data_IF_283766060274
#
_entry.id   IF_283766060274
#
_cell.length_a   1.000
_cell.length_b   1.000
_cell.length_c   1.000
_cell.angle_alpha   90.00
_cell.angle_beta   90.00
_cell.angle_gamma   90.00
#
_symmetry.space_group_name_H-M   'P 1'
#
loop_
_entity.id
_entity.type
_entity.pdbx_description
1 polymer ?
#
# COMPACT_ATOMS: atom_id res chain seq x y z
N UNK A 1 3.30 -18.27 -13.16
CA UNK A 1 2.15 -18.60 -11.62
C UNK A 1 3.10 -18.15 -10.87
N UNK A 2 3.00 -16.55 -9.95
CA UNK A 2 3.68 -16.28 -9.08
C UNK A 2 3.54 -16.74 -8.03
N UNK A 3 4.41 -16.35 -7.10
CA UNK A 3 3.73 -16.98 -5.22
C UNK A 3 4.72 -15.93 -4.50
N UNK A 4 4.08 -15.79 -3.16
CA UNK A 4 4.78 -15.10 -2.47
C UNK A 4 3.92 -14.70 -0.74
N UNK A 5 4.30 -14.24 -0.10
CA UNK A 5 3.90 -13.62 1.01
C UNK A 5 3.19 -12.73 1.56
N UNK A 6 2.27 -12.67 1.98
CA UNK A 6 1.75 -11.53 3.16
C UNK A 6 2.03 -11.80 4.67
N UNK A 7 2.61 -10.47 5.20
CA UNK A 7 2.77 -10.08 6.41
C UNK A 7 1.84 -8.79 7.15
N UNK A 8 1.14 -9.54 7.72
CA UNK A 8 0.36 -8.67 8.72
C UNK A 8 0.83 -7.63 10.00
N UNK A 9 1.89 -7.64 10.09
CA UNK A 9 2.83 -7.19 10.87
C UNK A 9 2.53 -7.36 12.45
N UNK A 10 1.61 -7.70 12.87
CA UNK A 10 1.17 -8.26 14.27
C UNK A 10 2.49 -8.17 15.13
N UNK A 11 2.42 -7.87 16.33
CA UNK A 11 3.33 -8.12 17.24
C UNK A 11 2.95 -9.30 18.22
N UNK A 12 3.50 -10.52 18.02
CA UNK A 12 3.73 -11.58 18.43
C UNK A 12 4.20 -12.05 19.93
N UNK A 13 3.36 -12.50 20.54
CA UNK A 13 3.66 -12.87 21.75
C UNK A 13 4.49 -14.18 21.55
N UNK A 14 5.62 -14.18 22.65
CA UNK A 14 6.58 -15.44 22.65
C UNK A 14 5.73 -16.23 23.53
N UNK A 15 5.82 -18.00 22.66
CA UNK A 15 4.54 -18.48 23.24
C UNK A 15 5.41 -19.48 24.72
N UNK A 16 6.37 -19.15 24.36
CA UNK A 16 7.49 -19.73 25.45
C UNK A 16 7.71 -18.75 26.96
N UNK A 17 7.53 -17.78 26.55
CA UNK A 17 7.97 -16.60 27.77
C UNK A 17 6.67 -15.78 28.14
N UNK A 18 5.55 -15.59 26.67
CA UNK A 18 4.37 -15.06 27.21
C UNK A 18 5.02 -13.49 27.11
N UNK A 19 5.81 -12.92 26.50
CA UNK A 19 6.71 -11.24 26.20
C UNK A 19 5.49 -11.45 24.83
N UNK A 20 4.99 -9.94 25.04
CA UNK A 20 4.83 -9.40 23.85
C UNK A 20 6.04 -8.89 22.98
N UNK A 21 6.67 -9.24 21.72
CA UNK A 21 7.57 -8.88 20.97
C UNK A 21 7.36 -6.90 20.47
N UNK A 22 8.74 -6.26 20.57
CA UNK A 22 8.38 -5.11 20.34
C UNK A 22 8.03 -4.61 18.87
N UNK A 23 7.59 -3.45 18.17
CA UNK A 23 7.69 -3.16 16.81
C UNK A 23 9.25 -3.20 16.12
N UNK A 24 10.18 -2.76 16.80
CA UNK A 24 11.12 -2.63 16.49
C UNK A 24 12.29 -4.04 16.58
N UNK A 25 11.61 -4.69 17.52
CA UNK A 25 12.19 -6.58 16.96
C UNK A 25 11.22 -7.15 15.82
N UNK A 26 10.01 -6.58 15.76
CA UNK A 26 8.96 -7.28 14.75
C UNK A 26 9.33 -6.98 13.24
N UNK A 27 10.04 -5.12 12.96
CA UNK A 27 10.65 -4.84 11.85
C UNK A 27 11.64 -5.81 11.57
N UNK A 28 12.62 -6.37 12.33
CA UNK A 28 13.85 -7.27 12.66
C UNK A 28 13.27 -8.11 11.69
N UNK A 29 12.48 -8.75 12.33
CA UNK A 29 12.15 -10.27 12.10
C UNK A 29 11.15 -9.97 10.71
N UNK A 30 10.15 -9.10 10.21
CA UNK A 30 9.89 -9.20 8.76
C UNK A 30 11.19 -9.12 7.56
N UNK A 31 12.11 -8.07 8.22
CA UNK A 31 13.63 -8.29 6.87
C UNK A 31 13.76 -9.09 6.87
N UNK A 32 13.87 -10.12 8.04
CA UNK A 32 13.75 -11.27 7.68
C UNK A 32 13.88 -12.27 7.09
N UNK A 33 12.44 -12.29 6.89
CA UNK A 33 11.40 -12.70 5.87
C UNK A 33 11.37 -12.65 5.13
N UNK A 34 11.88 -11.06 4.61
CA UNK A 34 11.90 -10.55 3.42
C UNK A 34 13.25 -11.15 2.60
N UNK A 35 13.93 -11.18 2.95
CA UNK A 35 15.46 -11.74 3.05
C UNK A 35 15.12 -13.68 2.12
N UNK A 36 14.25 -14.16 3.35
CA UNK A 36 14.35 -15.42 3.17
C UNK A 36 13.64 -15.67 2.30
N UNK A 37 12.42 -14.96 1.71
CA UNK A 37 11.54 -14.76 0.77
C UNK A 37 12.48 -14.80 -0.62
N UNK A 38 13.48 -14.11 -0.80
CA UNK A 38 13.73 -13.99 -2.05
C UNK A 38 14.95 -14.64 -1.97
N UNK A 39 15.26 -15.56 -1.18
CA UNK A 39 16.47 -16.44 -1.12
C UNK A 39 15.53 -17.87 -1.68
N UNK A 40 14.36 -17.78 -1.53
CA UNK A 40 13.58 -19.35 -1.12
C UNK A 40 13.16 -18.77 -3.41
N UNK A 41 13.61 -17.63 -3.76
CA UNK A 41 12.79 -17.47 -5.22
C UNK A 41 11.58 -17.06 -4.72
N UNK A 42 10.45 -16.52 -3.95
CA UNK A 42 9.13 -16.14 -4.32
C UNK A 42 9.11 -14.91 -5.42
N UNK A 43 8.18 -14.39 -5.93
CA UNK A 43 7.79 -13.47 -6.70
C UNK A 43 7.47 -12.23 -5.84
N UNK A 44 7.17 -12.10 -4.85
CA UNK A 44 6.55 -10.78 -4.22
C UNK A 44 6.69 -11.44 -2.69
N UNK A 45 6.56 -10.08 -1.72
CA UNK A 45 6.26 -10.28 -0.11
C UNK A 45 5.44 -8.50 0.14
N UNK A 46 4.57 -8.97 0.38
CA UNK A 46 4.00 -7.96 0.50
C UNK A 46 3.49 -7.89 2.18
N UNK A 47 3.56 -6.49 2.47
CA UNK A 47 3.46 -5.82 3.87
C UNK A 47 2.15 -5.06 4.16
N UNK A 48 1.35 -5.67 4.70
CA UNK A 48 -0.34 -4.87 5.33
C UNK A 48 -0.01 -3.18 6.41
N UNK A 49 -0.97 -2.66 6.26
CA UNK A 49 -0.74 -1.72 7.04
C UNK A 49 -1.98 -1.44 8.30
N UNK A 50 -1.18 -0.82 9.08
CA UNK A 50 -2.42 -1.37 10.25
C UNK A 50 -2.38 -0.22 11.58
N UNK A 51 -3.35 0.29 12.15
CA UNK A 51 -3.71 1.94 12.90
C UNK A 51 -3.56 1.23 14.33
N UNK A 52 -3.63 -0.35 14.78
CA UNK A 52 -3.43 -0.51 16.15
C UNK A 52 -2.61 -0.80 16.96
N UNK A 53 -2.32 -0.25 18.35
CA UNK A 53 -1.02 -0.66 18.84
C UNK A 53 -0.66 -1.92 18.54
N UNK A 54 -1.17 -3.13 18.41
CA UNK A 54 -0.99 -4.54 18.30
C UNK A 54 -0.10 -4.96 17.11
N UNK A 55 0.08 -3.74 16.36
CA UNK A 55 0.90 -4.23 14.88
C UNK A 55 2.08 -3.19 14.85
N UNK A 56 2.61 -3.86 13.80
CA UNK A 56 4.42 -2.80 14.17
C UNK A 56 4.30 -2.07 12.81
N UNK A 57 3.50 -1.94 11.76
CA UNK A 57 3.67 -0.96 10.84
C UNK A 57 2.28 -0.16 10.47
N UNK A 58 2.44 1.02 10.66
CA UNK A 58 1.60 2.13 10.23
C UNK A 58 1.56 2.94 9.35
N UNK A 59 0.74 3.28 8.65
CA UNK A 59 1.20 4.03 7.93
C UNK A 59 0.14 5.05 7.80
N UNK A 60 0.42 6.49 8.21
CA UNK A 60 -0.02 7.70 8.90
C UNK A 60 -1.19 8.43 8.20
N UNK A 61 -1.55 7.85 7.15
CA UNK A 61 -3.03 8.42 6.08
C UNK A 61 -3.96 8.74 6.94
N UNK A 62 -4.07 9.97 7.85
CA UNK A 62 -5.12 10.00 8.70
C UNK A 62 -6.65 10.13 7.47
N UNK A 63 -7.65 9.66 7.41
CA UNK A 63 -8.80 9.29 6.33
C UNK A 63 -9.70 9.99 7.17
N UNK A 64 -10.48 10.70 6.60
CA UNK A 64 -11.59 11.18 7.22
C UNK A 64 -12.98 9.69 6.69
N UNK A 65 -13.40 9.01 8.16
CA UNK A 65 -14.66 7.64 7.59
C UNK A 65 -15.47 8.02 7.11
N UNK A 66 -15.71 9.70 7.84
CA UNK A 66 -17.47 9.90 6.87
C UNK A 66 -17.52 10.36 5.30
N UNK A 67 -16.76 10.55 5.00
CA UNK A 67 -16.34 11.05 3.54
C UNK A 67 -15.68 9.30 2.68
N UNK A 68 -15.32 8.48 3.23
CA UNK A 68 -14.20 7.24 2.77
C UNK A 68 -14.15 6.79 1.50
N UNK A 69 -14.96 6.93 0.70
CA UNK A 69 -15.55 6.65 -0.87
C UNK A 69 -15.12 7.51 -1.26
N UNK A 70 -15.20 8.94 -1.07
CA UNK A 70 -15.15 10.27 -1.96
C UNK A 70 -13.37 10.76 -1.72
N UNK A 71 -12.84 10.71 -0.36
CA UNK A 71 -11.30 10.50 0.17
C UNK A 71 -10.56 9.69 -0.83
N UNK A 72 -10.93 8.34 -0.89
CA UNK A 72 -10.42 7.36 -1.51
C UNK A 72 -10.15 7.48 -3.17
N UNK A 73 -11.31 7.74 -3.63
CA UNK A 73 -11.45 7.89 -5.01
C UNK A 73 -11.11 9.44 -5.43
N UNK A 74 -11.02 10.40 -4.64
CA UNK A 74 -9.65 11.58 -4.97
C UNK A 74 -8.26 11.30 -5.09
N UNK A 75 -8.26 10.66 -3.84
CA UNK A 75 -6.88 10.55 -3.50
C UNK A 75 -6.00 9.31 -4.61
N UNK A 76 -7.04 8.21 -5.36
CA UNK A 76 -6.66 7.72 -6.44
C UNK A 76 -6.23 8.16 -7.29
N UNK A 77 -7.08 8.85 -8.01
CA UNK A 77 -7.15 9.52 -9.27
C UNK A 77 -5.82 10.44 -9.35
N UNK A 78 -5.79 11.25 -8.35
CA UNK A 78 -4.43 11.99 -8.18
C UNK A 78 -3.39 11.16 -8.22
N UNK A 79 -3.23 10.06 -7.44
CA UNK A 79 -2.27 8.77 -7.42
C UNK A 79 -1.97 8.57 -9.06
N UNK A 80 -3.17 8.21 -9.51
CA UNK A 80 -2.63 7.97 -11.10
C UNK A 80 -2.26 9.31 -11.95
N UNK A 81 -2.92 10.30 -11.76
CA UNK A 81 -2.56 11.63 -12.63
C UNK A 81 -1.03 11.82 -12.31
N UNK A 82 -0.32 11.43 -11.27
CA UNK A 82 1.03 11.78 -11.01
C UNK A 82 1.83 10.56 -11.50
N UNK A 83 1.08 9.47 -11.78
CA UNK A 83 1.76 8.49 -12.55
C UNK A 83 2.08 8.27 -13.86
N UNK A 84 0.73 8.87 -14.45
CA UNK A 84 0.66 9.90 -15.94
C UNK A 84 1.14 10.32 -16.18
N UNK A 85 1.58 11.55 -15.47
CA UNK A 85 2.21 12.58 -16.28
C UNK A 85 2.62 13.53 -15.65
N UNK A 86 3.88 12.96 -14.46
CA UNK A 86 4.48 13.27 -13.45
C UNK A 86 5.18 14.61 -13.34
N UNK A 87 5.85 14.96 -14.46
CA UNK A 87 6.13 15.96 -14.97
C UNK A 87 5.54 17.38 -14.47
N UNK A 88 4.32 17.54 -14.76
CA UNK A 88 2.88 18.73 -14.21
C UNK A 88 2.33 18.50 -14.11
N UNK A 89 1.84 18.38 -12.58
CA UNK A 89 0.33 17.52 -11.70
C UNK A 89 0.26 18.86 -11.40
N UNK A 90 -1.16 19.09 -11.86
CA UNK A 90 -2.33 20.10 -11.47
C UNK A 90 -3.52 19.26 -11.08
N UNK A 91 -3.61 19.66 -9.88
CA UNK A 91 -5.03 18.87 -9.10
C UNK A 91 -6.18 20.13 -8.75
N UNK A 92 -6.91 19.83 -8.37
CA UNK A 92 -8.24 20.50 -7.90
C UNK A 92 -8.86 19.37 -6.88
N UNK A 93 -9.24 19.21 -5.71
CA UNK A 93 -10.40 18.66 -5.37
C UNK A 93 -10.95 19.03 -4.10
N UNK A 94 -11.38 18.58 -3.14
CA UNK A 94 -12.49 18.38 -1.94
C UNK A 94 -11.65 18.12 -0.58
N UNK A 95 -10.61 17.19 -0.86
CA UNK A 95 -9.62 16.70 0.44
C UNK A 95 -8.54 16.95 0.77
N UNK A 96 -7.83 17.67 -0.43
CA UNK A 96 -6.56 18.38 -0.28
C UNK A 96 -6.44 19.76 -0.89
N UNK A 97 -5.29 20.34 -0.54
CA UNK A 97 -5.29 21.81 -0.99
C UNK A 97 -4.77 20.94 -2.26
N UNK A 98 -5.36 22.32 -3.57
CA UNK A 98 -5.01 22.28 -4.76
C UNK A 98 -3.23 22.07 -5.41
N UNK A 99 -2.83 21.71 -6.49
CA UNK A 99 -1.77 21.34 -6.77
C UNK A 99 -1.55 22.61 -7.84
N UNK A 100 -0.85 23.49 -8.11
CA UNK A 100 -0.34 24.70 -8.96
C UNK A 100 0.85 23.66 -9.71
N UNK A 101 0.93 23.19 -10.32
CA UNK A 101 2.07 22.49 -11.13
C UNK A 101 2.93 22.09 -9.88
N UNK A 102 3.21 21.12 -9.74
CA UNK A 102 3.92 20.52 -8.95
C UNK A 102 4.81 20.03 -9.36
N UNK A 103 6.43 20.06 -8.36
CA UNK A 103 7.37 19.73 -9.01
C UNK A 103 7.68 18.68 -9.24
N UNK A 104 8.85 18.20 -10.41
CA UNK A 104 9.08 16.91 -10.63
C UNK A 104 9.27 16.22 -9.19
N UNK A 105 8.67 15.08 -8.87
CA UNK A 105 8.71 13.97 -7.66
C UNK A 105 9.95 13.01 -8.15
N UNK A 106 11.02 12.59 -7.45
CA UNK A 106 11.56 11.29 -7.46
C UNK A 106 10.57 10.19 -8.28
N UNK A 107 11.48 10.10 -9.70
CA UNK A 107 10.71 9.21 -10.44
C UNK A 107 10.88 7.31 -9.84
N UNK A 108 9.39 6.83 -10.35
CA UNK A 108 10.13 5.36 -9.97
C UNK A 108 11.22 5.02 -11.36
N UNK A 109 11.76 4.13 -10.94
CA UNK A 109 12.61 3.34 -11.83
C UNK A 109 12.12 2.40 -13.35
N UNK A 110 10.88 1.95 -12.52
CA UNK A 110 9.79 1.49 -13.22
C UNK A 110 8.38 2.38 -13.47
N UNK A 111 8.67 2.55 -15.40
CA UNK A 111 7.31 3.81 -15.66
C UNK A 111 5.96 3.21 -14.74
N UNK A 112 6.24 1.62 -14.99
CA UNK A 112 4.48 1.13 -14.44
C UNK A 112 4.66 0.44 -13.04
N UNK A 113 4.91 1.55 -12.00
CA UNK A 113 4.51 0.55 -10.72
C UNK A 113 3.18 0.68 -11.07
N UNK A 114 3.08 -1.29 -10.64
CA UNK A 114 1.72 -1.72 -10.22
C UNK A 114 0.40 -0.73 -9.52
N UNK A 115 -0.55 -0.71 -9.61
CA UNK A 115 -1.45 -0.61 -8.27
C UNK A 115 -2.63 -1.53 -8.46
N UNK A 116 -2.93 -1.76 -7.24
CA UNK A 116 -4.24 -3.12 -7.32
C UNK A 116 -4.84 -2.90 -6.22
N UNK A 117 -6.31 -3.46 -6.09
CA UNK A 117 -6.86 -3.51 -5.02
C UNK A 117 -7.19 -4.97 -4.00
N UNK A 118 -7.19 -4.66 -2.81
CA UNK A 118 -7.88 -5.77 -2.55
C UNK A 118 -9.57 -6.23 -1.95
N UNK A 119 -10.33 -5.98 -2.69
CA UNK A 119 -11.61 -5.61 -2.51
C UNK A 119 -12.09 -6.28 -3.53
N UNK A 120 -13.36 -7.28 -2.82
CA UNK A 120 -14.11 -8.06 -3.87
C UNK A 120 -14.75 -7.18 -5.10
N UNK A 121 -15.29 -6.01 -4.52
CA UNK A 121 -15.85 -5.07 -4.98
C UNK A 121 -15.29 -3.38 -5.61
N UNK A 122 -14.77 -3.49 -6.97
CA UNK A 122 -14.23 -2.70 -7.36
C UNK A 122 -14.99 -1.13 -7.43
N UNK A 123 -14.60 -0.19 -6.18
CA UNK A 123 -15.14 1.24 -6.96
C UNK A 123 -15.09 1.92 -8.61
N UNK A 124 -16.01 2.40 -9.20
CA UNK A 124 -15.85 2.75 -10.49
C UNK A 124 -14.75 3.46 -11.10
N UNK A 125 -13.79 4.27 -9.99
CA UNK A 125 -12.44 4.73 -9.68
C UNK A 125 -11.19 3.22 -10.31
N UNK A 126 -11.84 2.26 -10.13
CA UNK A 126 -11.14 0.90 -10.04
C UNK A 126 -11.07 0.77 -11.90
N UNK A 127 -11.81 1.15 -12.52
CA UNK A 127 -11.95 1.00 -13.88
C UNK A 127 -11.58 2.17 -15.09
N UNK A 128 -10.42 2.27 -14.34
CA UNK A 128 -9.30 3.66 -14.93
C UNK A 128 -8.40 2.53 -15.80
N UNK A 129 -8.08 3.48 -16.63
CA UNK A 129 -7.20 2.85 -17.32
C UNK A 129 -5.65 3.03 -16.96
N UNK A 130 -4.88 1.99 -16.87
CA UNK A 130 -3.42 1.57 -15.79
C UNK A 130 -3.69 1.25 -15.19
N UNK A 131 -4.74 1.29 -14.46
CA UNK A 131 -5.20 0.45 -13.02
C UNK A 131 -5.05 -1.46 -13.40
N UNK A 132 -4.00 -2.11 -13.10
CA UNK A 132 -4.59 -3.24 -13.34
C UNK A 132 -5.06 -4.30 -11.75
N UNK A 133 -5.93 -4.83 -11.87
CA UNK A 133 -6.14 -5.65 -10.61
C UNK A 133 -4.87 -6.68 -10.39
N UNK A 134 -4.00 -6.54 -9.40
CA UNK A 134 -3.09 -8.02 -8.90
C UNK A 134 -3.89 -8.69 -9.00
N UNK A 135 -3.87 -9.85 -9.40
CA UNK A 135 -4.47 -11.15 -9.24
C UNK A 135 -4.02 -11.89 -7.99
N UNK A 136 -3.41 -11.20 -7.48
CA UNK A 136 -3.34 -12.08 -5.92
C UNK A 136 -4.20 -11.77 -4.55
N UNK A 137 -5.03 -9.93 -4.88
CA UNK A 137 -5.91 -10.23 -4.60
C UNK A 137 -7.65 -10.27 -4.52
N UNK A 138 -7.65 -11.16 -5.63
CA UNK A 138 -9.17 -11.83 -6.08
C UNK A 138 -9.21 -12.70 -5.18
N UNK A 139 -10.05 -12.00 -4.14
CA UNK A 139 -10.74 -13.42 -3.22
C UNK A 139 -11.75 -14.31 -4.38
N UNK A 140 -11.50 -15.49 -4.23
CA UNK A 140 -12.22 -16.46 -4.99
C UNK A 140 -13.85 -16.12 -4.36
#
# INVERSE_FOLDING_TARGET
MEFGILSLSDLQTDPATGAQHDAARRIREIMSYVVAADRAGLDAFGLAEHHSPDFAVANPAVIDLKNYDDVFTEKLRLLLAIRENPAQVTWSGRFRPALDCLPDPPRPLRPNCLCGSASEALPPAWNAPGISVCPWFSAS
#
